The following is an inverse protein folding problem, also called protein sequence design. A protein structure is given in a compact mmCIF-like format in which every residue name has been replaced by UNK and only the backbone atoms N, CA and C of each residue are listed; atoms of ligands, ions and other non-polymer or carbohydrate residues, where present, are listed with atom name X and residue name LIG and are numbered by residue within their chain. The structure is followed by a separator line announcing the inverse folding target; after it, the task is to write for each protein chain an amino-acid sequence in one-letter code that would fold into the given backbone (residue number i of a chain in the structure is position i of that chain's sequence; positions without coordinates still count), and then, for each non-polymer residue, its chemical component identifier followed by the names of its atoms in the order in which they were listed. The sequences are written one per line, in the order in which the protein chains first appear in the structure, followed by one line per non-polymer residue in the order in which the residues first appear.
data_IF_832783934566
#
_entry.id   IF_832783934566
#
_cell.length_a   1.000
_cell.length_b   1.000
_cell.length_c   1.000
_cell.angle_alpha   90.00
_cell.angle_beta   90.00
_cell.angle_gamma   90.00
#
_symmetry.space_group_name_H-M   'P 1'
#
loop_
_entity.id
_entity.type
_entity.pdbx_description
1 polymer ?
#
# COMPACT_ATOMS: atom_id res chain seq x y z
N UNK A 1 6.66 -17.65 -8.35
CA UNK A 1 7.33 -17.32 -7.27
C UNK A 1 7.84 -15.74 -6.95
N UNK A 2 8.25 -14.81 -7.50
CA UNK A 2 8.73 -13.73 -6.89
C UNK A 2 7.84 -12.63 -6.79
N UNK A 3 6.59 -12.87 -7.01
CA UNK A 3 5.16 -12.33 -6.67
C UNK A 3 5.01 -11.97 -5.42
N UNK A 4 5.13 -13.69 -5.01
CA UNK A 4 4.73 -13.72 -3.21
C UNK A 4 6.03 -13.42 -2.55
N UNK A 5 7.08 -13.73 -2.95
CA UNK A 5 8.14 -13.26 -2.32
C UNK A 5 8.17 -11.72 -1.61
N UNK A 6 7.69 -10.87 -2.95
CA UNK A 6 7.18 -9.30 -2.63
C UNK A 6 6.14 -9.09 -1.55
N UNK A 7 5.38 -9.52 -2.01
CA UNK A 7 3.98 -9.70 -0.86
C UNK A 7 4.69 -9.99 0.14
N UNK A 8 5.03 -11.13 0.23
CA UNK A 8 5.38 -11.60 1.83
C UNK A 8 6.41 -10.06 2.72
N UNK A 9 7.11 -9.93 1.77
CA UNK A 9 7.89 -8.69 2.31
C UNK A 9 7.30 -7.50 2.69
N UNK A 10 6.33 -7.08 1.86
CA UNK A 10 5.57 -6.13 1.94
C UNK A 10 4.49 -6.46 3.53
N UNK A 11 4.25 -7.83 3.59
CA UNK A 11 3.15 -8.25 4.57
C UNK A 11 4.58 -7.99 5.86
N UNK A 12 5.40 -8.32 5.51
CA UNK A 12 6.27 -8.34 7.10
C UNK A 12 6.47 -6.93 7.34
N UNK A 13 6.06 -5.84 6.47
CA UNK A 13 6.56 -4.46 6.89
C UNK A 13 8.29 -4.48 7.12
N UNK A 14 8.74 -5.08 5.89
CA UNK A 14 10.81 -5.43 6.15
C UNK A 14 10.77 -4.09 4.68
N UNK A 15 11.55 -3.51 5.30
CA UNK A 15 12.17 -2.19 4.45
C UNK A 15 13.19 -3.14 3.29
N UNK A 16 13.63 -4.05 3.49
CA UNK A 16 14.23 -4.34 2.38
C UNK A 16 14.02 -4.69 1.08
N UNK A 17 14.28 -4.33 0.30
CA UNK A 17 13.65 -4.03 -1.44
C UNK A 17 14.11 -5.98 -1.88
N UNK A 18 13.24 -6.52 -2.05
CA UNK A 18 13.56 -8.21 -2.95
C UNK A 18 14.47 -7.94 -4.01
N UNK A 19 14.32 -6.87 -4.64
CA UNK A 19 15.50 -6.67 -5.97
C UNK A 19 16.63 -6.21 -5.50
N UNK A 20 17.19 -6.16 -4.70
CA UNK A 20 18.52 -5.57 -4.34
C UNK A 20 19.54 -6.99 -4.12
N UNK A 21 18.85 -7.90 -4.26
CA UNK A 21 19.12 -9.51 -4.34
C UNK A 21 19.98 -9.58 -5.66
N UNK A 22 20.93 -10.25 -5.64
CA UNK A 22 21.44 -10.48 -7.10
C UNK A 22 20.70 -11.23 -8.06
N UNK A 23 19.95 -12.22 -7.41
CA UNK A 23 19.12 -13.24 -7.95
C UNK A 23 17.80 -12.14 -8.52
N UNK A 24 17.49 -11.28 -8.10
CA UNK A 24 16.03 -10.60 -8.73
C UNK A 24 16.45 -9.09 -9.52
N UNK A 25 17.82 -8.48 -9.16
CA UNK A 25 18.61 -7.60 -10.35
C UNK A 25 18.19 -7.53 -11.35
N UNK A 26 18.43 -8.83 -12.33
CA UNK A 26 17.84 -8.67 -13.65
C UNK A 26 16.77 -8.60 -14.40
N UNK A 27 15.55 -9.26 -13.26
CA UNK A 27 14.02 -9.05 -13.35
C UNK A 27 13.71 -8.00 -12.93
N UNK A 28 14.27 -6.97 -12.68
CA UNK A 28 13.88 -5.41 -11.95
C UNK A 28 13.04 -4.35 -13.39
N UNK A 29 13.77 -4.51 -14.69
CA UNK A 29 12.77 -3.93 -15.85
C UNK A 29 11.71 -4.99 -16.62
N UNK A 30 11.59 -6.18 -15.72
CA UNK A 30 10.28 -7.07 -16.57
C UNK A 30 9.18 -6.40 -15.80
N UNK A 31 7.75 -6.07 -16.67
CA UNK A 31 7.14 -5.62 -16.90
C UNK A 31 6.15 -5.52 -15.53
N UNK A 32 5.73 -7.12 -15.44
CA UNK A 32 5.12 -7.42 -14.64
C UNK A 32 5.98 -7.32 -12.77
N UNK A 33 6.65 -7.26 -12.89
CA UNK A 33 7.75 -7.50 -11.87
C UNK A 33 8.38 -5.75 -11.38
N UNK A 34 8.28 -4.85 -12.52
CA UNK A 34 8.36 -3.42 -12.30
C UNK A 34 7.14 -2.51 -11.51
N UNK A 35 5.77 -3.47 -11.95
CA UNK A 35 4.41 -3.48 -10.91
C UNK A 35 5.06 -3.60 -9.90
N UNK A 36 5.18 -4.64 -9.23
CA UNK A 36 5.52 -5.47 -8.27
C UNK A 36 6.47 -4.30 -6.98
N UNK A 37 7.31 -3.81 -7.75
CA UNK A 37 8.39 -3.16 -7.48
C UNK A 37 7.64 -1.66 -7.17
N UNK A 38 7.69 -0.74 -7.88
CA UNK A 38 6.49 0.49 -8.04
C UNK A 38 5.80 0.26 -6.57
N UNK A 39 4.44 -0.82 -6.57
CA UNK A 39 3.84 -1.18 -5.73
C UNK A 39 4.45 -1.01 -3.93
N UNK A 40 5.56 -1.74 -4.08
CA UNK A 40 6.51 -2.07 -2.84
C UNK A 40 7.02 -0.50 -2.49
N UNK A 41 7.66 0.32 -3.42
CA UNK A 41 8.01 1.77 -3.38
C UNK A 41 7.33 2.56 -2.50
N UNK A 42 5.59 2.81 -3.03
CA UNK A 42 4.50 3.65 -2.80
C UNK A 42 4.27 2.95 -1.40
N UNK A 43 4.08 1.72 -1.19
CA UNK A 43 3.44 1.06 0.54
C UNK A 43 4.88 1.76 1.29
N UNK A 44 6.36 1.23 0.97
CA UNK A 44 7.19 2.09 2.20
C UNK A 44 7.03 3.76 1.77
N UNK A 45 6.93 4.53 0.90
CA UNK A 45 6.46 5.74 0.78
C UNK A 45 5.62 5.87 1.65
N UNK A 46 4.67 5.65 1.95
CA UNK A 46 3.42 6.16 2.48
C UNK A 46 2.69 6.69 1.67
N UNK A 47 2.37 6.32 0.26
CA UNK A 47 1.85 7.16 -0.94
C UNK A 47 0.50 6.33 -1.04
N UNK A 48 -0.45 6.43 -0.40
CA UNK A 48 -1.74 6.16 -0.89
C UNK A 48 -2.27 6.16 -2.31
N UNK A 49 -2.08 7.15 -3.06
CA UNK A 49 -2.30 7.72 -4.62
C UNK A 49 -1.55 7.06 -5.46
N UNK A 50 -0.50 7.17 -5.19
CA UNK A 50 0.40 6.01 -6.16
C UNK A 50 0.52 5.07 -6.05
N UNK A 51 0.12 4.31 -4.90
CA UNK A 51 -0.75 2.98 -4.64
C UNK A 51 -1.62 2.57 -5.43
N UNK A 52 -2.87 3.16 -5.54
CA UNK A 52 -3.86 3.18 -5.65
C UNK A 52 -3.81 3.15 -7.69
N UNK A 53 -3.16 4.15 -8.15
CA UNK A 53 -3.00 4.22 -9.16
C UNK A 53 -1.93 3.22 -10.06
N UNK A 54 -0.79 2.50 -9.36
CA UNK A 54 -0.50 1.53 -9.74
C UNK A 54 -1.05 0.44 -9.62
N UNK A 55 -1.87 0.00 -8.90
CA UNK A 55 -2.77 -0.88 -8.60
C UNK A 55 -4.29 -0.75 -9.83
N UNK A 56 -4.65 0.38 -10.23
CA UNK A 56 -5.08 0.62 -11.55
C UNK A 56 -4.43 0.41 -12.77
N UNK A 57 -3.40 0.69 -12.90
CA UNK A 57 -2.56 0.37 -14.19
C UNK A 57 -2.34 -0.95 -14.23
N UNK A 58 -2.00 -1.79 -13.41
CA UNK A 58 -1.66 -2.91 -13.62
C UNK A 58 -2.45 -4.45 -12.93
N UNK A 59 -4.00 -3.36 -12.67
CA UNK A 59 -5.23 -4.39 -12.47
C UNK A 59 -4.93 -5.99 -12.93
N UNK A 60 -5.04 -6.48 -13.96
CA UNK A 60 -4.98 -7.72 -14.71
C UNK A 60 -4.05 -8.39 -14.00
N UNK A 61 -2.84 -8.35 -14.29
CA UNK A 61 -1.35 -8.61 -13.71
C UNK A 61 -1.09 -9.18 -12.06
N UNK A 62 -2.25 -8.35 -11.21
CA UNK A 62 -1.96 -8.03 -9.84
C UNK A 62 -3.65 -8.82 -9.51
N UNK A 63 -4.75 -8.50 -10.20
CA UNK A 63 -5.82 -8.38 -9.12
C UNK A 63 -6.29 -10.02 -9.87
N UNK A 64 -5.88 -10.33 -10.65
CA UNK A 64 -6.02 -11.58 -11.13
C UNK A 64 -5.64 -13.04 -10.15
N UNK A 65 -4.94 -12.29 -9.05
CA UNK A 65 -4.07 -13.88 -7.97
C UNK A 65 -5.50 -13.27 -7.29
N UNK A 66 -5.71 -14.46 -6.48
CA UNK A 66 -6.94 -14.36 -5.62
C UNK A 66 -6.15 -14.36 -4.05
N UNK A 67 -4.78 -14.65 -4.49
CA UNK A 67 -4.26 -14.44 -2.73
C UNK A 67 -3.52 -13.25 -2.50
N UNK A 68 -3.05 -12.90 -3.91
CA UNK A 68 -2.78 -11.37 -4.08
C UNK A 68 -3.70 -9.90 -3.74
N UNK A 69 -4.92 -10.58 -4.19
CA UNK A 69 -6.39 -9.65 -4.00
C UNK A 69 -6.31 -9.47 -2.41
N UNK A 70 -6.55 -10.16 -1.77
CA UNK A 70 -7.14 -10.46 -0.03
C UNK A 70 -5.77 -9.88 0.91
N UNK A 71 -4.43 -9.82 0.40
CA UNK A 71 -3.58 -8.79 0.99
C UNK A 71 -3.44 -7.75 0.54
N UNK A 72 -3.89 -7.15 -0.62
CA UNK A 72 -3.78 -5.64 -0.76
C UNK A 72 -5.11 -5.17 0.41
N UNK A 73 -6.29 -5.59 0.11
CA UNK A 73 -7.13 -4.83 0.98
C UNK A 73 -6.46 -4.94 2.20
N UNK A 74 -5.73 -5.61 2.84
CA UNK A 74 -4.92 -5.41 4.38
C UNK A 74 -3.88 -4.35 4.23
N UNK A 75 -3.27 -4.27 2.95
CA UNK A 75 -2.05 -3.22 2.90
C UNK A 75 -2.66 -1.94 2.56
N UNK A 76 -3.44 -1.73 1.93
CA UNK A 76 -4.15 -0.35 2.04
C UNK A 76 -4.66 0.03 3.03
N UNK A 77 -5.02 -0.87 3.90
CA UNK A 77 -6.01 -0.21 5.35
C UNK A 77 -4.05 -0.08 6.51
N UNK A 78 -3.63 -0.70 5.94
CA UNK A 78 -2.27 -0.42 6.61
C UNK A 78 -1.28 0.64 6.57
N UNK A 79 -1.39 1.02 4.86
CA UNK A 79 -1.15 2.49 4.37
C UNK A 79 -2.28 3.43 5.29
N UNK A 80 -3.33 3.27 4.96
CA UNK A 80 -4.09 4.22 5.72
C UNK A 80 -3.87 4.70 7.40
N UNK A 81 -3.91 3.19 7.71
CA UNK A 81 -3.56 3.73 8.81
C UNK A 81 -2.41 4.79 9.67
N UNK A 82 -1.37 4.05 9.26
CA UNK A 82 -0.14 5.33 8.77
C UNK A 82 0.00 6.61 8.45
N UNK A 83 -0.77 7.01 7.28
CA UNK A 83 -1.12 7.94 7.41
C UNK A 83 -1.85 8.92 7.91
N UNK A 84 -2.99 8.16 8.52
CA UNK A 84 -3.69 8.48 9.79
C UNK A 84 -2.81 9.25 10.36
N UNK A 85 -2.10 8.06 10.88
CA UNK A 85 -1.24 8.78 12.57
C UNK A 85 -0.32 9.49 12.02
N UNK A 86 0.07 9.99 11.48
CA UNK A 86 0.90 10.72 10.73
C UNK A 86 0.15 12.30 10.46
N UNK A 87 -1.34 11.98 9.86
CA UNK A 87 -2.11 13.39 9.54
C UNK A 87 -2.19 13.93 11.29
N UNK A 88 -3.11 12.65 11.80
CA UNK A 88 -3.59 13.39 13.14
C UNK A 88 -2.78 14.00 14.20
N UNK A 89 -0.99 13.44 14.04
CA UNK A 89 -0.18 13.93 15.50
C UNK A 89 -0.13 15.56 15.64
N UNK A 90 -0.02 16.44 14.91
CA UNK A 90 0.24 17.59 14.67
C UNK A 90 -1.10 18.65 15.28
N UNK A 91 -2.14 17.88 15.28
CA UNK A 91 -3.70 18.26 15.68
C UNK A 91 -4.06 17.99 16.55
N UNK A 92 -4.56 19.04 17.53
CA UNK A 92 -5.66 18.29 18.55
C UNK A 92 -7.26 18.42 18.44
N UNK A 93 -7.67 18.94 17.35
CA UNK A 93 -9.03 18.75 17.00
C UNK A 93 -8.61 18.64 15.11
N UNK A 94 -9.83 17.81 14.89
CA UNK A 94 -9.38 17.92 13.29
C UNK A 94 -10.76 17.46 12.59
N UNK A 95 -10.97 18.18 11.61
CA UNK A 95 -12.76 17.39 10.70
C UNK A 95 -12.39 16.60 10.20
N UNK A 96 -13.65 15.62 10.43
CA UNK A 96 -13.36 14.17 9.54
C UNK A 96 -13.09 14.74 8.07
N UNK A 97 -13.87 15.10 7.19
CA UNK A 97 -14.28 15.54 6.48
C UNK A 97 -13.00 15.69 5.49
N UNK A 98 -11.83 16.40 6.39
CA UNK A 98 -10.35 16.82 5.88
C UNK A 98 -9.50 15.96 5.77
N UNK A 99 -9.68 14.67 6.58
CA UNK A 99 -9.01 13.23 6.75
C UNK A 99 -9.78 12.55 5.76
N UNK A 100 -10.76 12.72 4.89
CA UNK A 100 -11.66 11.61 3.92
C UNK A 100 -10.61 12.71 2.71
N UNK A 101 -10.74 14.06 3.05
CA UNK A 101 -10.17 14.43 1.61
C UNK A 101 -8.94 13.89 1.55
N UNK A 102 -7.88 13.74 2.48
CA UNK A 102 -6.45 13.58 2.37
C UNK A 102 -6.28 11.65 2.41
N UNK A 103 -7.35 11.34 2.54
CA UNK A 103 -7.27 9.70 2.57
C UNK A 103 -7.86 8.93 1.32
N UNK A 104 -8.92 9.94 0.77
CA UNK A 104 -9.71 9.76 -0.60
C UNK A 104 -10.72 8.62 -0.32
N UNK A 105 -10.64 8.52 0.75
CA UNK A 105 -12.21 7.43 1.75
C UNK A 105 -13.43 8.52 1.89
N UNK A 106 -14.36 8.00 1.80
CA UNK A 106 -15.69 8.12 2.33
C UNK A 106 -15.60 8.84 4.16
N UNK A 107 -16.47 9.56 4.64
CA UNK A 107 -16.11 10.21 6.04
C UNK A 107 -16.35 8.85 6.65
N UNK A 108 -17.78 8.07 6.59
CA UNK A 108 -17.72 6.70 7.36
C UNK A 108 -16.55 5.46 7.31
N UNK A 109 -15.99 5.67 6.24
CA UNK A 109 -15.11 4.47 6.27
C UNK A 109 -13.15 5.28 7.29
N UNK A 110 -13.70 6.75 7.23
CA UNK A 110 -12.03 6.92 8.42
C UNK A 110 -13.21 6.97 9.53
N UNK A 111 -14.29 7.15 10.21
CA UNK A 111 -14.33 6.68 11.37
C UNK A 111 -14.48 5.53 11.32
N UNK A 112 -14.93 4.40 10.84
CA UNK A 112 -14.35 3.12 10.86
C UNK A 112 -13.22 2.64 10.81
N UNK A 113 -12.20 3.34 10.24
CA UNK A 113 -10.58 3.23 10.85
C UNK A 113 -10.00 3.93 11.84
N UNK A 114 -10.57 4.84 12.29
CA UNK A 114 -10.54 5.35 13.40
C UNK A 114 -11.16 4.72 14.77
N UNK A 115 -11.91 3.84 14.71
CA UNK A 115 -12.60 2.97 15.21
C UNK A 115 -11.60 1.93 15.95
N UNK A 116 -11.08 1.50 14.91
CA UNK A 116 -10.51 0.40 14.58
C UNK A 116 -8.67 0.31 14.89
N UNK A 117 -8.83 1.86 15.05
CA UNK A 117 -7.16 2.34 15.78
C UNK A 117 -7.04 2.74 17.30
N UNK A 118 -8.16 2.99 17.58
CA UNK A 118 -8.44 3.19 19.54
C UNK A 118 -8.64 1.76 19.96
#
# INVERSE_FOLDING_TARGET
CLKYLVLANMLMKSAINPFDSQEAKPYKNDPEILAMTNLVMAYQNNDINEFEKILKQNRQSIMDDPFIREHIEDLLRNIRTQVLIKLIKPYTRIKIVFISGELNIDPSDVESLLISCI
#
